data_IF_273806290095
#
_entry.id   IF_273806290095
#
_cell.length_a   1.000
_cell.length_b   1.000
_cell.length_c   1.000
_cell.angle_alpha   90.00
_cell.angle_beta   90.00
_cell.angle_gamma   90.00
#
_symmetry.space_group_name_H-M   'P 1'
#
loop_
_entity.id
_entity.type
_entity.pdbx_description
1 polymer ?
#
# COMPACT_ATOMS: atom_id res chain seq x y z
N UNK A 1 -22.38 1.93 -14.93
CA UNK A 1 -22.45 2.47 -13.88
C UNK A 1 -23.36 4.02 -13.34
N UNK A 2 -24.27 3.90 -12.54
CA UNK A 2 -25.16 5.56 -12.14
C UNK A 2 -24.03 6.22 -11.31
N UNK A 3 -24.13 7.73 -12.30
CA UNK A 3 -23.39 8.70 -11.41
C UNK A 3 -23.94 9.01 -10.75
N UNK A 4 -25.60 9.38 -10.64
CA UNK A 4 -25.60 9.73 -9.51
C UNK A 4 -25.82 9.82 -7.75
N UNK A 5 -25.77 10.82 -7.29
CA UNK A 5 -25.19 10.72 -5.60
C UNK A 5 -24.25 10.11 -5.70
N UNK A 6 -22.81 10.19 -6.10
CA UNK A 6 -21.68 9.26 -6.48
C UNK A 6 -20.97 9.75 -5.15
N UNK A 7 -21.30 11.48 -5.60
CA UNK A 7 -20.33 12.12 -4.14
C UNK A 7 -20.78 11.98 -2.43
N UNK A 8 -21.94 12.55 -2.29
CA UNK A 8 -22.68 11.62 -1.42
C UNK A 8 -22.03 10.44 -0.48
N UNK A 9 -22.21 9.53 -1.04
CA UNK A 9 -22.32 8.04 -0.60
C UNK A 9 -20.51 7.96 -0.48
N UNK A 10 -19.39 8.77 -1.25
CA UNK A 10 -18.39 8.24 -1.20
C UNK A 10 -17.62 9.19 0.20
N UNK A 11 -18.39 10.38 0.31
CA UNK A 11 -17.38 11.08 1.53
C UNK A 11 -19.00 10.53 2.47
N UNK A 12 -20.08 10.13 2.74
CA UNK A 12 -20.66 9.64 3.57
C UNK A 12 -20.02 8.44 4.43
N UNK A 13 -19.82 7.11 3.43
CA UNK A 13 -18.89 6.31 3.80
C UNK A 13 -17.71 6.54 4.40
N UNK A 14 -16.65 7.80 3.81
CA UNK A 14 -15.46 8.01 4.67
C UNK A 14 -15.71 8.11 6.26
N UNK A 15 -17.05 9.26 6.11
CA UNK A 15 -17.03 10.07 7.61
C UNK A 15 -17.22 8.81 8.52
N UNK A 16 -18.42 7.87 8.05
CA UNK A 16 -18.63 6.58 8.81
C UNK A 16 -17.19 5.70 9.19
N UNK A 17 -16.24 5.45 8.00
CA UNK A 17 -15.22 5.20 8.58
C UNK A 17 -14.15 5.41 9.60
N UNK A 18 -14.09 6.81 9.21
CA UNK A 18 -13.04 7.50 10.00
C UNK A 18 -13.34 8.22 11.37
N UNK A 19 -14.55 7.73 11.29
CA UNK A 19 -15.12 7.92 12.94
C UNK A 19 -15.01 6.80 14.11
N UNK A 20 -14.63 5.75 13.13
CA UNK A 20 -13.88 4.37 14.15
C UNK A 20 -12.71 4.89 14.24
N UNK A 21 -12.27 5.45 15.68
CA UNK A 21 -11.04 4.84 16.40
C UNK A 21 -10.03 3.80 15.85
N UNK A 22 -8.91 3.70 14.88
CA UNK A 22 -8.40 2.19 14.30
C UNK A 22 -6.96 3.21 14.41
N UNK A 23 -6.36 3.53 15.39
CA UNK A 23 -4.85 3.83 15.05
C UNK A 23 -4.04 2.87 15.52
N UNK A 24 -2.67 2.55 14.72
CA UNK A 24 -2.40 1.24 14.91
C UNK A 24 -1.06 1.90 16.18
N UNK A 25 -0.51 0.77 16.90
CA UNK A 25 0.22 0.57 18.44
C UNK A 25 0.96 -0.43 17.54
N UNK A 26 2.71 0.69 17.87
CA UNK A 26 3.87 -0.10 17.37
C UNK A 26 4.43 -1.15 18.55
N UNK A 27 4.19 -0.66 19.43
CA UNK A 27 4.26 -1.52 20.60
C UNK A 27 3.64 -2.68 21.11
N UNK A 28 2.66 -2.79 20.45
CA UNK A 28 1.87 -4.04 20.02
C UNK A 28 2.20 -5.32 19.97
N UNK A 29 1.98 -6.55 20.45
CA UNK A 29 2.93 -7.63 20.02
C UNK A 29 1.95 -8.29 19.72
N UNK A 30 0.38 -8.40 19.59
CA UNK A 30 -0.29 -8.77 18.81
C UNK A 30 -0.90 -8.20 17.64
N UNK A 31 -1.74 -8.79 16.87
CA UNK A 31 -2.57 -8.32 15.46
C UNK A 31 -4.33 -9.17 15.79
N UNK A 32 -5.38 -7.69 15.45
CA UNK A 32 -4.64 -6.41 15.13
C UNK A 32 -4.11 -5.63 16.39
N UNK A 33 -3.31 -4.59 16.53
CA UNK A 33 -2.81 -3.99 17.20
C UNK A 33 -3.19 -3.29 18.32
N UNK A 34 -4.82 -2.50 17.69
CA UNK A 34 -5.34 -1.63 18.23
C UNK A 34 -7.03 -2.57 17.86
N UNK A 35 -7.71 -2.42 19.00
CA UNK A 35 -9.50 -3.10 18.71
C UNK A 35 -9.92 -2.17 18.02
N UNK A 36 -10.04 -1.02 17.42
CA UNK A 36 -10.70 -0.24 16.33
C UNK A 36 -10.79 -1.15 14.79
N UNK A 37 -9.49 -1.55 14.97
CA UNK A 37 -9.14 -2.11 13.53
C UNK A 37 -9.97 -3.23 13.10
N UNK A 38 -10.33 -4.04 14.41
CA UNK A 38 -11.67 -5.19 14.31
C UNK A 38 -12.67 -4.60 14.52
N UNK A 39 -13.36 -3.56 14.92
CA UNK A 39 -14.63 -2.99 14.83
C UNK A 39 -15.05 -2.50 13.69
N UNK A 40 -14.07 -2.01 12.55
CA UNK A 40 -13.99 -1.03 11.89
C UNK A 40 -13.97 -2.73 10.40
N UNK A 41 -13.80 -3.67 10.79
CA UNK A 41 -13.44 -4.60 10.06
C UNK A 41 -14.69 -5.50 9.92
N UNK A 42 -15.39 -5.29 11.33
CA UNK A 42 -16.51 -6.16 11.62
C UNK A 42 -18.09 -4.95 10.63
N UNK A 43 -17.79 -4.08 10.36
CA UNK A 43 -18.47 -3.15 9.84
C UNK A 43 -18.80 -3.94 8.56
N UNK A 44 -17.28 -3.51 8.40
CA UNK A 44 -16.99 -3.59 6.29
C UNK A 44 -17.90 -5.06 6.45
N UNK A 45 -17.94 -5.81 6.84
CA UNK A 45 -18.15 -7.46 6.52
C UNK A 45 -19.61 -7.68 6.52
N UNK A 46 -20.60 -6.81 7.74
CA UNK A 46 -21.90 -6.51 7.52
C UNK A 46 -22.21 -6.22 6.03
N UNK A 47 -21.41 -4.89 5.51
CA UNK A 47 -22.04 -4.43 4.41
C UNK A 47 -21.66 -5.15 3.34
N UNK A 48 -20.56 -5.74 3.35
CA UNK A 48 -19.91 -6.46 1.97
C UNK A 48 -21.35 -7.68 1.83
N UNK A 49 -21.68 -8.18 2.89
CA UNK A 49 -23.16 -9.12 3.42
C UNK A 49 -24.27 -8.26 2.65
N UNK A 50 -24.24 -7.39 2.74
CA UNK A 50 -25.30 -6.55 2.54
C UNK A 50 -25.39 -6.23 0.78
N UNK A 51 -23.89 -6.08 0.57
CA UNK A 51 -23.95 -5.87 -1.19
C UNK A 51 -23.75 -7.04 -2.08
N UNK A 52 -24.63 -8.51 -1.30
CA UNK A 52 -24.19 -9.95 -1.65
C UNK A 52 -23.25 -10.38 -2.28
N UNK A 53 -21.95 -10.29 -1.68
CA UNK A 53 -20.51 -11.03 -1.86
C UNK A 53 -20.37 -11.66 -1.05
N UNK A 54 -19.76 -13.21 -1.81
CA UNK A 54 -19.65 -14.50 -1.47
C UNK A 54 -18.29 -14.51 -0.13
N UNK A 55 -17.98 -15.46 0.13
CA UNK A 55 -17.30 -16.00 1.01
C UNK A 55 -16.83 -14.47 2.19
N UNK A 56 -17.59 -14.15 2.48
CA UNK A 56 -17.49 -12.86 3.38
C UNK A 56 -16.77 -13.59 5.28
N UNK A 57 -15.20 -13.07 5.10
CA UNK A 57 -14.57 -14.31 5.97
C UNK A 57 -13.69 -13.23 6.77
N UNK A 58 -14.23 -13.29 8.29
CA UNK A 58 -13.44 -12.18 8.71
C UNK A 58 -12.50 -13.00 9.93
N UNK A 59 -11.41 -12.87 10.32
CA UNK A 59 -10.59 -13.91 11.11
C UNK A 59 -10.29 -13.11 12.67
N UNK A 60 -9.49 -13.75 13.43
CA UNK A 60 -9.23 -13.19 15.00
C UNK A 60 -8.15 -12.48 14.95
N UNK A 61 -7.45 -12.02 13.19
CA UNK A 61 -6.46 -10.89 12.90
C UNK A 61 -7.00 -9.22 12.56
N UNK A 62 -8.31 -9.44 12.70
CA UNK A 62 -9.18 -8.30 11.97
C UNK A 62 -8.62 -8.59 10.22
N UNK A 63 -8.19 -9.41 9.54
CA UNK A 63 -7.93 -9.41 8.02
C UNK A 63 -9.15 -10.48 7.69
N UNK A 64 -9.73 -9.45 7.23
CA UNK A 64 -11.40 -9.06 6.24
C UNK A 64 -11.59 -9.52 4.58
N UNK A 65 -11.84 -11.18 4.03
CA UNK A 65 -11.67 -11.03 3.04
C UNK A 65 -13.26 -11.32 2.24
N UNK A 66 -13.28 -10.86 1.30
CA UNK A 66 -14.45 -11.32 0.51
C UNK A 66 -14.68 -11.51 -1.43
N UNK A 67 -15.50 -12.45 -1.99
CA UNK A 67 -15.31 -12.51 -3.49
C UNK A 67 -17.31 -11.35 -3.55
N UNK A 68 -16.71 -10.59 -4.70
CA UNK A 68 -17.97 -10.05 -5.62
C UNK A 68 -17.44 -11.47 -6.90
N UNK A 69 -18.63 -12.36 -6.99
CA UNK A 69 -18.65 -12.72 -8.29
C UNK A 69 -19.13 -12.24 -9.45
N UNK A 70 -18.27 -12.50 -10.61
CA UNK A 70 -18.21 -11.97 -11.81
C UNK A 70 -18.88 -12.62 -13.27
N UNK A 71 -19.89 -11.74 -13.76
CA UNK A 71 -20.94 -12.24 -14.62
C UNK A 71 -20.09 -12.58 -16.87
N UNK A 72 -18.65 -12.14 -16.50
CA UNK A 72 -18.06 -12.34 -17.21
C UNK A 72 -16.66 -13.15 -17.48
N UNK A 73 -16.93 -14.56 -17.29
CA UNK A 73 -16.41 -15.64 -17.49
C UNK A 73 -14.76 -16.12 -18.21
N UNK A 74 -14.71 -14.87 -18.97
CA UNK A 74 -13.23 -14.90 -19.25
C UNK A 74 -12.31 -13.72 -18.95
N UNK A 75 -13.18 -12.68 -17.95
CA UNK A 75 -12.12 -11.50 -17.86
C UNK A 75 -11.43 -11.49 -16.70
N UNK A 76 -10.45 -11.50 -16.29
CA UNK A 76 -9.13 -11.68 -14.97
C UNK A 76 -10.13 -11.74 -13.62
N UNK A 77 -9.83 -12.46 -12.88
CA UNK A 77 -10.26 -12.27 -11.57
C UNK A 77 -9.33 -10.69 -11.10
N UNK A 78 -9.61 -9.61 -10.18
CA UNK A 78 -9.12 -8.58 -10.17
C UNK A 78 -9.18 -8.47 -7.99
N UNK A 79 -7.81 -8.15 -7.99
CA UNK A 79 -7.99 -7.89 -6.17
C UNK A 79 -7.89 -6.35 -5.94
N UNK A 80 -8.56 -6.16 -5.27
CA UNK A 80 -8.15 -5.07 -4.35
C UNK A 80 -7.98 -4.80 -2.96
N UNK A 81 -7.11 -3.89 -2.36
CA UNK A 81 -7.04 -4.16 -0.99
C UNK A 81 -6.27 -3.05 -0.37
N UNK A 82 -6.51 -2.70 0.91
CA UNK A 82 -6.88 -1.24 1.92
C UNK A 82 -6.31 -2.15 2.87
N UNK A 83 -5.78 -1.21 3.72
CA UNK A 83 -5.66 -1.04 5.05
C UNK A 83 -6.83 -0.64 6.10
N UNK A 84 -6.83 -1.09 7.53
CA UNK A 84 -7.71 -0.30 8.90
C UNK A 84 -7.39 0.07 9.07
N UNK A 85 -5.58 0.28 9.97
CA UNK A 85 -5.62 1.45 10.52
C UNK A 85 -5.07 3.00 9.96
N UNK A 86 -5.01 3.64 10.89
CA UNK A 86 -4.57 4.79 10.92
C UNK A 86 -3.28 4.66 11.27
N UNK A 87 -2.03 5.77 10.88
CA UNK A 87 -1.08 6.18 11.57
C UNK A 87 -0.76 6.68 12.41
N UNK A 88 -0.05 6.14 13.92
CA UNK A 88 0.57 6.85 14.86
C UNK A 88 1.82 8.07 14.44
N UNK A 89 0.94 9.58 14.59
CA UNK A 89 2.16 10.10 14.63
C UNK A 89 2.18 11.47 15.57
N UNK A 90 1.73 10.57 16.74
CA UNK A 90 2.00 11.57 18.40
C UNK A 90 0.46 12.93 18.20
N UNK A 91 -0.55 12.37 17.45
CA UNK A 91 -1.74 13.14 17.19
C UNK A 91 -2.88 12.41 17.56
N UNK A 92 -4.23 13.18 17.94
CA UNK A 92 -5.52 12.18 18.54
C UNK A 92 -5.64 11.21 17.73
N UNK A 93 -6.20 9.98 18.60
CA UNK A 93 -7.05 8.94 17.12
C UNK A 93 -7.97 9.11 17.19
N UNK A 94 -8.65 10.56 17.94
CA UNK A 94 -10.50 10.79 17.42
C UNK A 94 -10.26 11.58 16.39
N UNK A 95 -10.58 11.48 14.64
CA UNK A 95 -10.50 11.85 13.66
C UNK A 95 -12.09 12.75 13.54
N UNK A 96 -11.84 14.43 13.15
CA UNK A 96 -13.39 15.16 13.31
C UNK A 96 -13.66 15.49 11.31
N UNK A 97 -13.52 15.00 10.63
CA UNK A 97 -13.89 15.64 9.24
C UNK A 97 -14.60 16.59 9.02
N UNK A 98 -14.39 17.68 8.31
CA UNK A 98 -14.92 18.58 7.70
C UNK A 98 -14.87 18.67 6.22
N UNK A 99 -15.92 19.50 5.40
CA UNK A 99 -15.78 19.82 4.26
C UNK A 99 -15.72 21.42 4.45
N UNK A 100 -14.85 21.89 3.34
CA UNK A 100 -14.74 22.97 3.25
C UNK A 100 -14.56 23.35 1.55
N UNK A 101 -15.21 24.88 1.56
CA UNK A 101 -14.80 25.32 -0.08
C UNK A 101 -14.16 25.64 -0.29
N UNK A 102 -12.77 25.59 -0.95
CA UNK A 102 -11.27 26.24 -0.96
C UNK A 102 -11.59 27.48 -1.87
N UNK A 103 -11.45 28.47 -1.56
CA UNK A 103 -11.57 29.67 -2.00
C UNK A 103 -10.39 30.15 -2.40
N UNK A 104 -9.03 29.89 -2.18
CA UNK A 104 -7.63 30.28 -2.38
C UNK A 104 -6.86 30.51 -1.11
N UNK A 105 -8.01 30.91 -0.19
CA UNK A 105 -7.83 31.37 1.05
C UNK A 105 -6.67 30.70 2.36
N UNK A 106 -6.30 30.83 3.51
CA UNK A 106 -6.07 30.21 4.52
C UNK A 106 -7.17 29.64 5.29
N UNK A 107 -7.27 27.85 5.13
CA UNK A 107 -8.13 27.53 6.48
C UNK A 107 -8.06 27.42 7.58
N UNK A 108 -9.19 28.04 8.47
CA UNK A 108 -9.21 27.69 9.74
C UNK A 108 -9.93 26.56 10.02
N UNK A 109 -8.74 25.57 10.35
CA UNK A 109 -9.39 24.06 11.04
C UNK A 109 -9.56 23.64 11.99
N UNK A 110 -8.97 24.75 12.91
CA UNK A 110 -9.37 24.40 14.40
C UNK A 110 -9.28 25.96 14.99
N UNK A 111 -10.40 26.73 15.04
CA UNK A 111 -10.10 27.87 15.94
C UNK A 111 -10.32 28.06 17.58
N UNK A 112 -10.28 26.83 18.07
CA UNK A 112 -9.91 26.91 19.92
C UNK A 112 -8.23 26.56 19.81
N UNK A 113 -8.51 25.66 18.84
CA UNK A 113 -6.55 25.58 19.11
C UNK A 113 -5.74 26.24 18.20
N UNK A 114 -6.75 27.21 17.48
CA UNK A 114 -5.86 28.21 16.25
C UNK A 114 -4.50 27.01 15.72
N UNK A 115 -5.33 26.44 15.01
CA UNK A 115 -5.07 25.29 13.95
C UNK A 115 -5.53 25.71 12.62
N UNK A 116 -4.92 25.88 11.45
CA UNK A 116 -4.93 26.81 10.66
C UNK A 116 -4.22 25.78 9.12
N UNK A 117 -4.62 25.81 8.06
CA UNK A 117 -3.74 25.23 6.77
C UNK A 117 -3.74 26.19 6.32
N UNK A 118 -2.03 26.51 6.26
CA UNK A 118 -1.28 27.80 5.22
C UNK A 118 -1.18 27.70 4.08
N UNK A 119 -1.71 28.19 3.41
CA UNK A 119 -1.69 28.07 1.85
C UNK A 119 -0.07 28.67 1.15
N UNK A 120 0.35 29.25 2.13
CA UNK A 120 1.79 29.85 2.23
C UNK A 120 2.20 28.32 2.52
N UNK A 121 2.64 27.58 3.19
CA UNK A 121 3.26 26.55 4.28
C UNK A 121 2.52 24.87 3.28
N UNK A 122 1.69 24.93 2.69
CA UNK A 122 0.98 24.17 2.06
C UNK A 122 0.27 24.02 0.72
N UNK A 123 1.73 24.43 -0.30
CA UNK A 123 0.77 25.40 -1.84
C UNK A 123 0.59 24.55 -2.24
N UNK A 124 0.13 22.98 -2.58
CA UNK A 124 -0.27 22.01 -3.52
C UNK A 124 -1.75 21.97 -3.61
N UNK A 125 -2.22 22.37 -1.96
CA UNK A 125 -3.74 22.66 -2.39
C UNK A 125 -4.27 24.09 -3.21
N UNK A 126 -3.72 24.84 -3.71
CA UNK A 126 -3.72 25.97 -4.89
C UNK A 126 -4.42 25.46 -5.99
N UNK A 127 -4.26 23.76 -6.09
CA UNK A 127 -4.44 23.09 -7.45
C UNK A 127 -6.32 22.92 -7.31
N UNK A 128 -6.56 23.46 -6.21
CA UNK A 128 -8.27 22.95 -5.85
C UNK A 128 -9.04 24.12 -5.33
N UNK A 129 -8.15 25.56 -5.74
CA UNK A 129 -9.27 26.05 -5.76
C UNK A 129 -10.55 26.08 -6.54
N UNK A 130 -11.38 26.78 -5.91
CA UNK A 130 -13.18 26.44 -6.09
C UNK A 130 -13.79 25.08 -6.38
N UNK A 131 -12.99 23.85 -5.22
CA UNK A 131 -13.43 22.78 -5.13
C UNK A 131 -13.21 22.64 -3.66
N UNK A 132 -14.69 21.43 -3.61
CA UNK A 132 -14.94 21.16 -2.35
C UNK A 132 -14.14 20.23 -1.56
N UNK A 133 -13.16 20.40 -0.62
CA UNK A 133 -12.30 19.54 0.13
C UNK A 133 -12.16 19.00 1.49
N UNK A 134 -12.41 17.81 1.85
CA UNK A 134 -12.27 17.37 3.33
C UNK A 134 -10.92 17.33 3.84
N UNK A 135 -11.09 18.12 5.11
CA UNK A 135 -10.16 18.28 6.02
C UNK A 135 -10.52 17.23 7.02
N UNK A 136 -9.14 17.15 8.57
CA UNK A 136 -9.33 16.92 10.03
C UNK A 136 -9.53 18.33 10.62
N UNK A 137 -9.87 17.97 11.92
CA UNK A 137 -9.58 19.57 12.59
C UNK A 137 -7.97 20.01 13.03
N UNK A 138 -7.64 19.28 12.75
CA UNK A 138 -6.01 19.39 12.55
C UNK A 138 -5.65 18.81 14.07
N UNK A 139 -6.16 18.42 15.06
CA UNK A 139 -6.49 17.52 16.57
C UNK A 139 -5.42 16.19 16.32
N UNK A 140 -5.60 15.46 14.84
CA UNK A 140 -5.52 14.32 14.41
C UNK A 140 -5.09 14.49 13.05
N UNK A 141 -4.47 13.10 12.13
CA UNK A 141 -4.27 13.15 11.09
C UNK A 141 -6.18 12.75 10.45
N UNK A 142 -6.18 13.18 8.68
CA UNK A 142 -7.69 12.90 8.32
C UNK A 142 -7.71 11.42 7.91
N UNK A 143 -6.80 10.81 8.19
CA UNK A 143 -7.27 9.01 7.76
C UNK A 143 -7.39 9.19 6.29
N UNK A 144 -7.03 9.72 5.41
CA UNK A 144 -7.50 9.23 4.01
C UNK A 144 -6.94 8.11 3.40
N UNK A 145 -5.38 8.17 3.90
CA UNK A 145 -4.70 7.07 4.07
C UNK A 145 -5.06 5.94 5.25
N UNK A 146 -6.14 5.43 5.41
CA UNK A 146 -6.38 4.55 3.91
C UNK A 146 -7.92 4.48 3.52
N UNK A 147 -8.51 5.03 4.50
CA UNK A 147 -10.04 5.13 4.76
C UNK A 147 -10.72 5.70 3.61
N UNK A 148 -10.21 6.30 2.89
CA UNK A 148 -10.38 6.83 1.45
C UNK A 148 -10.48 5.30 0.41
N UNK A 149 -9.75 5.11 0.42
CA UNK A 149 -9.19 3.57 -0.17
C UNK A 149 -10.15 2.72 0.03
N UNK A 150 -10.72 2.58 1.30
CA UNK A 150 -12.04 1.68 1.76
C UNK A 150 -13.40 2.06 1.39
N UNK A 151 -13.41 3.22 1.46
CA UNK A 151 -15.09 3.87 1.04
C UNK A 151 -15.07 4.05 -0.92
N UNK A 152 -13.34 4.41 -1.49
CA UNK A 152 -14.29 4.06 -2.82
C UNK A 152 -13.92 2.37 -3.54
N UNK A 153 -13.41 1.31 -2.79
CA UNK A 153 -13.49 -0.28 -2.89
C UNK A 153 -15.19 -0.52 -2.41
N UNK A 154 -15.50 0.02 -0.95
CA UNK A 154 -16.71 -0.48 -0.99
C UNK A 154 -18.27 0.25 -1.69
N UNK A 155 -18.26 1.74 -2.25
CA UNK A 155 -18.79 2.07 -3.04
C UNK A 155 -18.51 1.65 -4.49
N UNK A 156 -17.51 0.78 -5.14
CA UNK A 156 -17.60 0.28 -6.44
C UNK A 156 -18.36 -1.07 -6.00
N UNK A 157 -18.14 -2.00 -5.01
CA UNK A 157 -18.72 -2.98 -4.88
C UNK A 157 -20.56 -3.07 -4.41
N UNK A 158 -21.00 -1.83 -3.98
CA UNK A 158 -22.13 -1.60 -3.82
C UNK A 158 -22.85 -0.86 -5.23
N UNK A 159 -22.46 -0.82 -5.88
CA UNK A 159 -22.81 -0.11 -7.46
C UNK A 159 -22.65 -1.14 -8.54
N UNK A 160 -21.75 -1.99 -8.64
CA UNK A 160 -22.12 -2.69 -9.51
C UNK A 160 -23.06 -4.26 -9.27
N UNK A 161 -23.59 -3.70 -10.83
CA UNK A 161 -24.76 -4.49 -11.15
C UNK A 161 -24.71 -5.37 -11.95
N UNK A 162 -25.51 -6.24 -12.17
CA UNK A 162 -25.68 -7.77 -13.44
C UNK A 162 -25.56 -7.25 -14.75
N UNK A 163 -25.86 -5.71 -14.93
CA UNK A 163 -25.45 -4.89 -16.38
C UNK A 163 -24.26 -4.50 -16.22
N UNK A 164 -23.38 -4.30 -15.60
CA UNK A 164 -22.03 -4.37 -15.56
C UNK A 164 -21.15 -5.72 -16.20
N UNK A 165 -20.39 -5.55 -16.64
CA UNK A 165 -19.21 -6.58 -16.88
C UNK A 165 -18.52 -6.90 -16.34
N UNK A 166 -17.93 -7.23 -15.62
CA UNK A 166 -16.58 -7.88 -14.60
C UNK A 166 -16.44 -9.03 -14.47
N UNK A 167 -15.17 -9.60 -14.11
CA UNK A 167 -14.42 -11.07 -13.47
C UNK A 167 -14.64 -10.42 -12.41
N UNK A 168 -14.97 -11.57 -11.64
CA UNK A 168 -14.30 -12.04 -10.39
C UNK A 168 -13.48 -11.11 -9.40
N UNK A 169 -14.06 -10.19 -8.74
CA UNK A 169 -13.37 -9.33 -7.73
C UNK A 169 -13.26 -9.86 -6.44
N UNK A 170 -11.51 -9.87 -5.89
CA UNK A 170 -11.69 -10.17 -4.57
C UNK A 170 -11.10 -8.98 -4.04
N UNK A 171 -11.54 -8.66 -2.55
CA UNK A 171 -11.05 -7.68 -1.49
C UNK A 171 -10.47 -8.32 -0.51
N UNK A 172 -9.45 -7.57 0.15
CA UNK A 172 -9.09 -8.01 1.33
C UNK A 172 -8.78 -6.65 2.00
N UNK A 173 -9.48 -6.85 3.60
CA UNK A 173 -8.99 -5.37 4.41
C UNK A 173 -8.13 -5.73 5.50
N UNK A 174 -7.11 -5.37 6.00
CA UNK A 174 -5.78 -5.79 6.44
C UNK A 174 -5.64 -4.85 6.94
N UNK A 175 -4.91 -5.00 8.82
CA UNK A 175 -4.91 -4.34 9.58
C UNK A 175 -3.36 -4.17 9.82
N UNK A 176 -2.57 -2.58 10.49
CA UNK A 176 -1.25 -2.73 11.05
C UNK A 176 -0.13 -2.78 9.67
N UNK A 177 -0.58 -2.02 8.05
CA UNK A 177 0.31 -1.65 7.51
C UNK A 177 1.12 -0.63 8.15
N UNK A 178 0.51 0.77 8.74
CA UNK A 178 1.45 1.06 9.15
C UNK A 178 2.70 0.84 9.94
N UNK A 179 2.43 -0.41 10.85
CA UNK A 179 3.59 -0.73 11.49
C UNK A 179 4.05 -1.72 10.85
N UNK A 180 4.33 -1.62 9.93
CA UNK A 180 5.27 -2.95 9.41
C UNK A 180 4.19 -4.04 7.75
N UNK A 181 3.48 -3.92 7.67
CA UNK A 181 2.66 -4.29 6.43
C UNK A 181 1.89 -5.46 7.29
N UNK A 182 1.61 -5.65 8.49
CA UNK A 182 1.58 -7.06 9.56
C UNK A 182 0.50 -7.65 9.20
N UNK A 183 -0.67 -7.37 8.80
CA UNK A 183 -2.13 -7.78 7.82
C UNK A 183 -1.83 -8.26 6.43
N UNK A 184 -1.31 -7.53 5.94
CA UNK A 184 -0.89 -8.00 4.38
C UNK A 184 -0.16 -9.32 4.40
N UNK A 185 0.88 -9.44 5.64
CA UNK A 185 1.53 -10.88 5.98
C UNK A 185 0.80 -11.78 6.11
N UNK A 186 -0.02 -11.40 6.79
CA UNK A 186 -0.78 -12.22 7.63
C UNK A 186 -2.02 -12.96 6.39
N UNK A 187 -2.21 -12.33 5.59
CA UNK A 187 -3.61 -12.79 4.65
C UNK A 187 -3.33 -13.96 4.14
N UNK A 188 -4.19 -14.67 4.00
CA UNK A 188 -4.25 -16.04 3.60
C UNK A 188 -5.05 -16.20 1.97
N UNK A 189 -3.17 -16.48 1.27
CA UNK A 189 -3.95 -15.92 0.18
C UNK A 189 -4.80 -16.79 -1.30
N UNK A 190 -4.91 -18.22 -0.40
CA UNK A 190 -6.28 -19.08 -1.19
C UNK A 190 -7.57 -18.33 -0.97
N UNK A 191 -7.94 -17.16 0.61
CA UNK A 191 -9.04 -16.67 0.03
C UNK A 191 -8.44 -15.08 -0.91
N UNK A 192 -7.87 -15.05 -0.84
CA UNK A 192 -7.52 -13.84 -2.01
C UNK A 192 -6.98 -14.48 -3.48
N UNK A 193 -7.26 -15.38 -3.91
CA UNK A 193 -6.75 -15.78 -5.15
C UNK A 193 -6.99 -15.02 -6.43
N UNK A 194 -6.60 -14.02 -6.80
CA UNK A 194 -6.87 -13.31 -7.60
C UNK A 194 -5.36 -13.23 -9.30
N UNK A 195 -5.73 -12.76 -9.85
CA UNK A 195 -4.59 -13.14 -11.57
C UNK A 195 -3.70 -11.81 -11.27
N UNK A 196 -4.16 -10.42 -10.46
CA UNK A 196 -3.78 -9.44 -9.89
C UNK A 196 -4.01 -8.43 -8.96
N UNK A 197 -3.48 -7.80 -8.54
CA UNK A 197 -4.53 -6.83 -7.50
C UNK A 197 -4.06 -5.51 -7.62
N UNK A 198 -5.07 -4.01 -6.90
CA UNK A 198 -4.41 -3.24 -6.52
C UNK A 198 -4.26 -2.65 -5.18
N UNK A 199 -3.88 -2.03 -4.71
CA UNK A 199 -3.61 -0.90 -3.32
C UNK A 199 -4.16 0.72 -4.13
N UNK A 200 -4.93 1.41 -3.09
CA UNK A 200 -5.18 2.74 -3.61
C UNK A 200 -4.79 3.60 -2.75
N UNK A 201 -3.20 3.45 -2.60
CA UNK A 201 -2.67 3.86 -1.33
C UNK A 201 -1.56 5.26 -1.73
N UNK A 202 -1.84 5.59 -2.65
CA UNK A 202 -0.61 6.81 -3.33
C UNK A 202 -1.34 8.11 -3.14
N UNK A 203 -0.54 9.23 -3.03
CA UNK A 203 -1.49 10.47 -2.69
C UNK A 203 -1.97 11.22 -4.27
N UNK A 204 -1.48 12.22 -4.58
CA UNK A 204 -2.23 12.88 -5.45
C UNK A 204 -2.73 12.28 -6.79
N UNK A 205 -3.45 13.16 -7.36
CA UNK A 205 -4.43 12.59 -8.58
C UNK A 205 -3.43 12.45 -9.92
N UNK A 206 -3.73 10.89 -10.34
CA UNK A 206 -2.87 10.49 -11.64
C UNK A 206 -1.43 9.71 -10.86
N UNK A 207 -1.01 10.14 -9.20
CA UNK A 207 0.09 9.16 -9.03
C UNK A 207 -0.25 7.37 -9.19
N UNK A 208 0.74 7.10 -9.28
CA UNK A 208 0.86 5.40 -9.94
C UNK A 208 2.33 5.09 -9.38
N UNK A 209 2.28 4.07 -8.74
CA UNK A 209 3.47 3.25 -8.17
C UNK A 209 4.05 2.14 -8.87
N UNK A 210 4.68 1.84 -9.68
CA UNK A 210 4.95 0.18 -10.35
C UNK A 210 6.30 -0.26 -9.74
N UNK A 211 6.87 0.15 -8.77
CA UNK A 211 7.96 0.22 -8.02
C UNK A 211 8.22 0.98 -6.87
N UNK A 212 8.95 -0.41 -6.06
CA UNK A 212 9.07 -0.03 -4.47
C UNK A 212 10.64 0.02 -4.07
N UNK A 213 11.18 -0.26 -2.95
CA UNK A 213 11.84 -0.49 -2.48
C UNK A 213 11.74 -2.05 -2.40
N UNK A 214 12.95 -2.67 -1.87
CA UNK A 214 13.37 -3.89 -0.87
C UNK A 214 13.75 -3.40 -0.47
N UNK A 215 13.06 -4.21 0.92
CA UNK A 215 13.52 -3.99 2.81
C UNK A 215 13.41 -4.86 2.97
N UNK A 216 14.76 -4.88 4.11
CA UNK A 216 15.04 -5.75 5.70
C UNK A 216 15.58 -5.06 6.50
N UNK A 217 15.17 -5.73 7.85
CA UNK A 217 15.39 -5.28 8.75
C UNK A 217 16.68 -5.61 9.11
N UNK A 218 17.47 -4.98 10.02
CA UNK A 218 19.28 -5.55 10.89
C UNK A 218 19.12 -5.16 12.07
N UNK A 219 18.82 -6.30 13.00
CA UNK A 219 19.09 -6.37 14.44
C UNK A 219 20.47 -6.99 14.52
N UNK A 220 21.42 -6.07 15.15
CA UNK A 220 22.45 -6.29 16.10
C UNK A 220 22.72 -6.74 17.77
N UNK A 221 22.92 -7.39 17.99
CA UNK A 221 23.19 -7.45 19.60
C UNK A 221 24.87 -7.49 19.63
N UNK A 222 25.35 -7.36 20.55
CA UNK A 222 27.06 -7.07 21.21
C UNK A 222 26.70 -7.33 22.22
N UNK A 223 27.25 -8.12 22.55
CA UNK A 223 28.06 -8.87 24.23
C UNK A 223 28.86 -8.23 24.64
N UNK A 224 29.28 -7.16 25.53
CA UNK A 224 30.26 -7.32 25.82
C UNK A 224 31.41 -7.98 27.17
N UNK A 225 32.42 -7.47 28.27
CA UNK A 225 32.51 -8.01 29.29
C UNK A 225 32.88 -6.91 30.10
N UNK A 226 31.79 -7.18 31.58
CA UNK A 226 31.54 -6.08 32.07
C UNK A 226 32.51 -6.16 33.33
N UNK A 227 33.75 -4.81 33.83
CA UNK A 227 34.40 -5.16 34.92
C UNK A 227 34.42 -4.07 35.43
N UNK A 228 34.95 -4.09 36.95
CA UNK A 228 34.89 -2.42 37.84
C UNK A 228 36.31 -1.84 37.24
N UNK A 229 35.86 -0.20 36.83
CA UNK A 229 36.54 0.32 36.62
C UNK A 229 37.88 0.38 36.97
N UNK A 230 38.41 0.14 38.21
CA UNK A 230 39.62 0.39 38.94
C UNK A 230 40.46 -1.34 38.23
N UNK A 231 40.04 -2.42 37.74
CA UNK A 231 40.66 -3.13 37.13
C UNK A 231 39.95 -3.39 35.71
N UNK A 232 39.69 -2.69 35.05
CA UNK A 232 39.03 -3.20 33.36
C UNK A 232 39.86 -2.90 32.41
N UNK A 233 41.07 -2.23 32.54
CA UNK A 233 42.58 -2.58 32.37
C UNK A 233 42.62 -3.85 31.59
N UNK A 234 42.50 -4.37 30.27
CA UNK A 234 42.36 -5.55 29.38
C UNK A 234 41.52 -6.76 29.24
N UNK A 235 40.61 -5.92 30.59
CA UNK A 235 39.22 -6.83 31.02
C UNK A 235 37.84 -6.78 30.37
N UNK A 236 37.80 -4.77 30.45
CA UNK A 236 36.68 -4.57 29.91
C UNK A 236 36.70 -4.62 28.30
N UNK A 237 35.32 -4.94 27.91
CA UNK A 237 34.68 -5.25 26.39
C UNK A 237 33.43 -4.10 26.81
N UNK A 238 33.66 -2.87 25.87
CA UNK A 238 32.52 -2.19 26.48
C UNK A 238 31.13 -2.01 25.06
N UNK A 239 30.08 -2.84 25.27
CA UNK A 239 29.08 -3.24 24.00
C UNK A 239 28.72 -1.77 23.31
N UNK A 240 28.81 -0.88 23.62
CA UNK A 240 28.64 0.67 23.29
C UNK A 240 29.57 0.73 22.43
N UNK A 241 30.80 0.62 22.67
CA UNK A 241 31.59 1.19 21.50
C UNK A 241 32.15 -0.07 20.44
N UNK A 242 31.97 -1.14 20.83
CA UNK A 242 31.15 -2.38 19.74
C UNK A 242 29.98 -1.81 18.43
N UNK A 243 28.70 -1.05 19.21
CA UNK A 243 27.77 -0.90 17.79
C UNK A 243 28.59 0.54 17.48
N UNK A 244 28.80 1.30 18.46
CA UNK A 244 29.87 2.76 17.52
C UNK A 244 30.50 2.38 16.37
N UNK A 245 31.19 1.70 16.82
CA UNK A 245 32.20 1.06 15.56
C UNK A 245 31.88 0.08 14.63
N UNK A 246 30.42 -0.72 14.61
CA UNK A 246 30.15 -1.37 13.34
C UNK A 246 29.28 -0.07 12.93
N UNK A 247 28.50 0.94 13.28
CA UNK A 247 28.08 2.16 12.58
C UNK A 247 29.28 2.84 12.12
N UNK A 248 30.19 3.29 12.65
CA UNK A 248 31.37 3.56 11.90
C UNK A 248 32.06 2.86 10.94
N UNK A 249 31.50 2.11 10.56
CA UNK A 249 32.09 1.20 8.84
C UNK A 249 31.44 1.27 7.73
N UNK A 250 30.13 2.21 7.99
CA UNK A 250 29.19 2.11 6.87
C UNK A 250 29.60 3.70 6.58
N UNK A 251 29.33 4.15 5.54
CA UNK A 251 29.51 5.58 4.55
C UNK A 251 28.16 6.45 5.22
N UNK A 252 28.49 7.59 5.84
CA UNK A 252 27.55 8.39 6.40
C UNK A 252 26.67 9.43 5.40
N UNK A 253 27.20 9.38 4.05
CA UNK A 253 26.28 9.63 2.59
C UNK A 253 25.24 8.69 2.22
N UNK A 254 25.26 7.20 2.85
CA UNK A 254 24.26 6.22 2.15
C UNK A 254 23.21 6.06 3.36
N UNK A 255 22.60 6.74 3.60
CA UNK A 255 21.49 7.56 4.93
C UNK A 255 20.77 8.38 4.21
N UNK A 256 19.22 7.84 4.55
CA UNK A 256 17.82 8.52 4.20
C UNK A 256 18.05 10.22 4.27
N UNK A 257 18.60 10.89 4.95
CA UNK A 257 19.22 12.85 5.16
C UNK A 257 20.13 12.34 3.82
N UNK A 258 20.89 11.92 3.04
CA UNK A 258 21.74 12.41 2.40
C UNK A 258 21.52 11.51 1.38
N UNK A 259 20.14 10.77 0.84
CA UNK A 259 19.67 9.97 -0.66
C UNK A 259 18.63 10.55 -0.98
N UNK A 260 18.01 10.66 -2.36
CA UNK A 260 16.98 11.06 -3.08
C UNK A 260 16.60 9.88 -4.11
N UNK A 261 15.71 10.25 -4.85
CA UNK A 261 15.28 9.49 -6.07
C UNK A 261 15.35 7.87 -5.43
N UNK A 262 15.94 7.20 -6.45
CA UNK A 262 16.37 5.71 -6.81
C UNK A 262 17.60 5.20 -5.81
N UNK A 263 18.15 6.15 -5.31
CA UNK A 263 19.02 5.69 -4.43
C UNK A 263 18.99 5.51 -2.93
N UNK A 264 19.15 3.69 -2.22
CA UNK A 264 19.23 3.10 -1.84
C UNK A 264 19.90 3.70 -0.37
N UNK A 265 19.50 3.27 0.33
CA UNK A 265 20.43 3.96 1.87
C UNK A 265 20.64 2.55 3.54
N UNK A 266 21.50 2.91 4.27
CA UNK A 266 21.43 2.25 5.75
C UNK A 266 20.41 3.55 6.34
N UNK A 267 19.46 2.96 6.89
CA UNK A 267 18.95 3.76 8.53
C UNK A 267 18.75 3.46 9.48
N UNK A 268 20.09 3.57 10.27
CA UNK A 268 20.59 3.37 11.71
C UNK A 268 18.96 3.62 12.44
N UNK A 269 18.63 3.30 12.86
CA UNK A 269 16.75 3.69 13.67
C UNK A 269 17.55 3.61 15.40
N UNK A 270 17.39 3.23 15.70
CA UNK A 270 17.72 2.81 17.47
C UNK A 270 19.36 2.34 17.78
N UNK A 271 19.55 2.84 19.10
CA UNK A 271 20.71 2.14 19.59
C UNK A 271 20.53 2.09 21.06
N UNK A 272 20.34 0.91 21.76
CA UNK A 272 20.05 0.90 23.13
C UNK A 272 20.92 -0.03 23.61
N UNK A 273 22.00 0.50 24.96
CA UNK A 273 23.03 0.11 25.49
C UNK A 273 22.88 0.21 26.95
N UNK A 274 23.72 -0.85 27.47
CA UNK A 274 24.05 -1.08 28.76
C UNK A 274 25.72 -1.24 29.34
N UNK A 275 25.93 -1.77 30.68
CA UNK A 275 27.19 -2.24 31.15
C UNK A 275 27.43 -3.72 29.92
N UNK A 276 26.71 -4.55 29.85
CA UNK A 276 26.77 -5.65 29.22
C UNK A 276 26.31 -5.95 27.85
N UNK A 277 25.29 -5.12 27.67
CA UNK A 277 24.89 -5.40 25.73
C UNK A 277 24.50 -3.91 25.42
N UNK A 278 24.86 -4.42 23.73
CA UNK A 278 23.71 -2.95 23.43
C UNK A 278 22.99 -3.62 21.62
N UNK A 279 22.02 -3.19 21.67
CA UNK A 279 21.47 -3.66 20.45
C UNK A 279 21.13 -2.36 19.79
N UNK A 280 21.19 -2.96 18.22
CA UNK A 280 20.98 -1.65 17.63
C UNK A 280 19.97 -2.15 16.52
N UNK A 281 18.95 -1.40 15.66
CA UNK A 281 18.33 -1.94 14.79
C UNK A 281 18.51 -0.71 13.95
N UNK A 282 18.44 -1.16 12.74
CA UNK A 282 18.94 -0.30 11.35
C UNK A 282 17.77 -1.14 10.56
N UNK A 283 17.94 -0.16 9.30
CA UNK A 283 16.83 -0.72 7.81
C UNK A 283 17.97 -0.49 6.48
N UNK A 284 17.89 -2.11 6.04
CA UNK A 284 18.08 -1.48 3.99
C UNK A 284 17.18 -1.18 3.66
N UNK A 285 17.42 -0.61 2.40
CA UNK A 285 16.14 0.36 1.27
C UNK A 285 17.40 0.16 -0.13
N UNK A 286 16.54 -0.34 -0.86
CA UNK A 286 17.25 -0.05 -2.26
C UNK A 286 15.73 -0.71 -3.44
N UNK A 287 16.06 0.30 -4.73
CA UNK A 287 15.40 -0.31 -5.46
C UNK A 287 16.04 -1.47 -6.46
N UNK A 288 17.63 -1.34 -6.61
CA UNK A 288 17.94 -2.56 -6.99
C UNK A 288 18.28 -3.71 -6.11
N UNK A 289 18.27 -5.20 -6.50
CA UNK A 289 18.03 -6.15 -6.34
C UNK A 289 19.68 -6.79 -5.70
N UNK A 290 20.44 -6.29 -6.86
CA UNK A 290 21.83 -6.30 -6.82
C UNK A 290 22.63 -5.76 -5.89
N UNK A 291 22.01 -4.17 -5.84
CA UNK A 291 22.67 -3.00 -4.36
C UNK A 291 21.91 -3.95 -2.97
N UNK A 292 20.91 -4.05 -3.26
CA UNK A 292 20.27 -4.63 -2.10
C UNK A 292 20.91 -5.72 -1.34
N UNK A 293 21.10 -6.55 -1.92
CA UNK A 293 22.00 -7.88 -1.80
C UNK A 293 23.75 -7.48 -1.58
N UNK A 294 24.06 -6.69 -2.10
CA UNK A 294 25.22 -5.97 -1.70
C UNK A 294 25.47 -5.13 -0.20
N UNK A 295 24.34 -4.41 0.34
CA UNK A 295 23.73 -3.53 1.25
C UNK A 295 23.66 -5.16 2.52
N UNK A 296 23.46 -5.85 2.29
CA UNK A 296 23.14 -7.17 3.33
C UNK A 296 24.35 -7.51 3.36
N UNK A 297 25.21 -8.13 2.70
CA UNK A 297 26.39 -8.49 2.56
C UNK A 297 27.39 -7.28 3.38
N UNK A 298 27.86 -6.34 3.21
CA UNK A 298 28.12 -5.08 3.79
C UNK A 298 27.82 -5.20 5.26
N UNK A 299 27.00 -5.46 5.76
CA UNK A 299 26.01 -5.93 7.00
C UNK A 299 26.64 -6.88 7.68
N UNK A 300 26.72 -8.18 7.44
CA UNK A 300 27.68 -9.53 7.31
C UNK A 300 29.23 -9.02 7.56
N UNK A 301 29.93 -8.33 6.71
CA UNK A 301 31.50 -8.14 6.82
C UNK A 301 31.53 -7.31 7.69
N UNK A 302 31.08 -6.26 7.95
CA UNK A 302 30.81 -5.30 9.39
C UNK A 302 30.86 -6.13 10.43
N UNK A 303 29.89 -7.07 10.66
CA UNK A 303 29.92 -7.70 11.86
C UNK A 303 30.68 -8.43 12.11
N UNK A 304 31.74 -9.21 11.05
CA UNK A 304 32.83 -9.50 10.86
C UNK A 304 33.88 -9.39 11.51
N UNK A 305 33.88 -7.68 10.84
CA UNK A 305 35.33 -7.05 11.44
C UNK A 305 34.83 -6.91 12.93
N UNK A 306 33.87 -6.14 13.58
CA UNK A 306 34.04 -6.18 15.23
C UNK A 306 34.19 -7.19 15.70
N UNK A 307 33.72 -8.39 15.51
CA UNK A 307 34.02 -10.12 15.61
C UNK A 307 35.58 -9.62 16.00
N UNK A 308 36.20 -9.99 14.96
CA UNK A 308 38.20 -9.93 14.88
C UNK A 308 38.34 -8.90 15.36
N UNK A 309 37.73 -7.16 15.66
CA UNK A 309 38.31 -6.25 16.61
C UNK A 309 38.29 -6.42 18.60
N UNK A 310 37.26 -7.43 18.34
CA UNK A 310 36.84 -7.64 20.25
C UNK A 310 36.46 -8.52 20.15
N UNK A 311 37.61 -9.62 20.60
CA UNK A 311 37.47 -11.41 19.85
C UNK A 311 36.86 -11.60 21.78
N UNK A 312 36.99 -11.20 22.49
CA UNK A 312 36.47 -11.23 23.95
C UNK A 312 35.28 -10.96 24.25
N UNK A 313 34.57 -10.13 23.28
CA UNK A 313 32.83 -9.83 23.24
C UNK A 313 31.99 -10.67 22.17
N UNK A 314 31.13 -10.51 22.13
CA UNK A 314 30.18 -11.44 20.87
C UNK A 314 29.29 -10.89 19.81
N UNK A 315 28.91 -10.84 18.90
CA UNK A 315 28.22 -10.05 17.87
C UNK A 315 27.00 -11.22 16.91
N UNK A 316 25.74 -10.69 17.66
CA UNK A 316 25.11 -11.58 16.79
C UNK A 316 24.48 -10.82 15.80
N UNK A 317 23.86 -11.08 14.46
CA UNK A 317 23.28 -10.12 13.41
C UNK A 317 22.07 -10.95 13.19
N UNK A 318 20.92 -10.69 13.10
CA UNK A 318 20.09 -10.85 12.20
C UNK A 318 19.55 -10.04 10.90
N UNK A 319 19.35 -10.72 10.04
CA UNK A 319 18.84 -10.19 8.45
C UNK A 319 17.57 -10.53 8.80
N UNK A 320 16.67 -9.49 7.99
CA UNK A 320 15.44 -9.88 8.25
C UNK A 320 14.79 -9.71 6.89
N UNK A 321 13.95 -9.88 5.50
CA UNK A 321 13.63 -9.41 4.62
C UNK A 321 12.38 -8.93 5.37
N UNK A 322 11.88 -7.72 4.77
CA UNK A 322 10.64 -7.13 5.15
C UNK A 322 9.60 -7.20 3.80
N UNK A 323 9.87 -7.20 3.01
CA UNK A 323 9.15 -7.00 1.47
C UNK A 323 10.27 -6.61 0.30
N UNK A 324 9.52 -7.28 -0.96
CA UNK A 324 10.27 -6.92 -2.56
C UNK A 324 9.88 -5.93 -2.97
N UNK A 325 10.52 -5.50 -4.00
CA UNK A 325 9.91 -4.82 -5.03
C UNK A 325 8.91 -5.14 -5.95
N UNK A 326 7.73 -4.01 -6.13
CA UNK A 326 6.77 -4.72 -6.53
C UNK A 326 6.79 -4.74 -8.18
N UNK A 327 8.05 -4.21 -8.76
CA UNK A 327 8.96 -4.24 -10.33
C UNK A 327 8.93 -5.67 -10.41
N UNK A 328 9.47 -6.29 -9.41
CA UNK A 328 10.09 -7.51 -9.70
C UNK A 328 8.77 -8.58 -10.23
N UNK A 329 7.45 -8.79 -9.53
CA UNK A 329 6.37 -9.17 -9.49
C UNK A 329 5.88 -8.63 -11.43
N UNK A 330 5.73 -7.47 -12.05
CA UNK A 330 5.49 -6.99 -12.85
C UNK A 330 6.17 -7.51 -13.67
N UNK A 331 7.69 -7.78 -13.28
CA UNK A 331 8.50 -8.57 -14.66
C UNK A 331 7.83 -9.58 -15.53
N UNK A 332 7.69 -8.92 -16.31
CA UNK A 332 6.95 -10.24 -17.37
C UNK A 332 5.48 -10.52 -17.58
N UNK A 333 4.67 -10.05 -16.88
CA UNK A 333 3.18 -9.46 -16.58
C UNK A 333 2.86 -8.37 -16.44
N UNK A 334 2.50 -7.51 -17.08
CA UNK A 334 2.58 -5.91 -17.30
C UNK A 334 0.32 -6.16 -17.39
N UNK A 335 -0.36 -6.89 -17.41
CA UNK A 335 -1.65 -7.11 -17.35
C UNK A 335 -2.20 -5.74 -16.10
N UNK A 336 -1.21 -5.77 -14.99
CA UNK A 336 -2.02 -4.94 -14.20
C UNK A 336 -1.75 -3.46 -14.38
N UNK A 337 -0.31 -3.16 -14.81
CA UNK A 337 -0.40 -2.59 -14.93
C UNK A 337 -0.71 -1.48 -16.27
N UNK A 338 -0.70 -2.23 -17.21
CA UNK A 338 -1.11 -1.83 -18.48
C UNK A 338 -2.91 -1.66 -18.48
N UNK A 339 -3.50 -2.07 -16.97
CA UNK A 339 -4.90 -1.88 -17.39
C UNK A 339 -5.08 -0.27 -16.50
N UNK A 340 -4.61 -0.09 -15.54
CA UNK A 340 -3.96 0.47 -14.38
C UNK A 340 -3.65 2.24 -15.88
N UNK A 341 -2.79 1.70 -16.41
CA UNK A 341 -2.44 3.43 -16.97
C UNK A 341 -3.44 3.24 -18.19
N UNK A 342 -4.39 2.28 -18.74
CA UNK A 342 -5.33 2.49 -19.71
C UNK A 342 -6.50 2.72 -19.09
N UNK A 343 -6.96 2.85 -17.85
CA UNK A 343 -8.09 3.13 -16.95
C UNK A 343 -7.70 4.75 -16.79
N UNK A 344 -6.24 4.89 -16.28
CA UNK A 344 -6.39 6.33 -15.89
C UNK A 344 -6.23 7.64 -17.65
N UNK A 345 -6.01 6.82 -18.05
CA UNK A 345 -6.38 7.69 -19.35
C UNK A 345 -7.51 7.65 -19.98
N UNK A 346 -8.01 6.99 -20.16
CA UNK A 346 -9.54 6.77 -20.05
C UNK A 346 -10.27 7.77 -19.28
N UNK A 347 -10.35 8.58 -18.29
CA UNK A 347 -10.56 9.17 -17.92
C UNK A 347 -9.87 10.65 -17.61
N UNK A 348 -8.86 10.87 -19.21
CA UNK A 348 -8.59 12.34 -19.00
C UNK A 348 -6.99 12.16 -18.20
N UNK A 349 -7.19 11.78 -17.47
CA UNK A 349 -6.13 11.73 -16.23
C UNK A 349 -4.78 11.73 -16.90
N UNK A 350 -3.39 12.18 -16.29
CA UNK A 350 -2.35 12.14 -17.05
C UNK A 350 -1.48 11.33 -15.39
N UNK A 351 -1.28 9.91 -16.15
CA UNK A 351 -0.14 9.37 -14.97
C UNK A 351 0.58 10.15 -14.52
N UNK A 352 0.99 9.64 -13.24
CA UNK A 352 2.33 10.46 -12.56
C UNK A 352 2.88 9.18 -11.99
N UNK A 353 4.19 8.74 -13.14
CA UNK A 353 5.08 7.11 -12.39
C UNK A 353 5.83 7.51 -11.40
N UNK A 354 6.01 7.25 -10.07
CA UNK A 354 6.79 7.41 -9.17
C UNK A 354 7.34 6.06 -8.81
N UNK A 355 8.80 6.37 -8.37
CA UNK A 355 9.53 4.99 -7.69
C UNK A 355 8.87 5.18 -6.35
N UNK A 356 8.69 4.12 -5.58
CA UNK A 356 8.06 4.83 -3.79
C UNK A 356 9.29 4.26 -3.37
N UNK A 357 9.92 5.54 -2.46
CA UNK A 357 11.06 5.41 -1.03
C UNK A 357 10.46 4.61 0.29
N UNK A 358 9.77 3.52 -0.33
CA UNK A 358 8.89 2.63 1.12
C UNK A 358 8.43 1.34 0.60
N UNK A 359 7.50 0.83 1.28
CA UNK A 359 6.39 -0.25 0.80
C UNK A 359 5.08 -0.20 0.95
N UNK A 360 4.20 -0.95 0.06
CA UNK A 360 2.93 -1.07 0.52
C UNK A 360 2.34 -2.02 1.03
N UNK A 361 1.13 -2.25 1.36
CA UNK A 361 0.73 -3.79 0.88
C UNK A 361 0.80 -4.86 -0.24
N UNK A 362 0.31 -3.84 -1.27
CA UNK A 362 0.88 -4.14 -2.82
C UNK A 362 2.36 -5.16 -2.69
N UNK A 363 3.11 -4.12 -1.94
CA UNK A 363 4.55 -4.90 -2.05
C UNK A 363 4.50 -6.14 -1.56
N UNK A 364 4.03 -6.60 -0.37
CA UNK A 364 3.76 -7.83 0.29
C UNK A 364 3.26 -8.62 -0.65
N UNK A 365 1.93 -8.55 -1.31
CA UNK A 365 1.17 -9.22 -2.47
C UNK A 365 2.35 -9.58 -3.72
N UNK A 366 3.06 -8.78 -4.29
CA UNK A 366 3.72 -8.77 -5.22
C UNK A 366 4.50 -9.23 -4.83
N UNK A 367 5.29 -9.48 -3.62
CA UNK A 367 6.15 -10.70 -3.12
C UNK A 367 6.05 -11.81 -3.17
N UNK A 368 4.76 -11.74 -2.69
CA UNK A 368 4.01 -13.27 -2.72
C UNK A 368 2.89 -14.08 -4.02
N UNK A 369 3.55 -13.66 -5.04
CA UNK A 369 3.28 -13.76 -6.27
C UNK A 369 2.25 -13.28 -6.76
N UNK A 370 1.73 -11.91 -6.42
CA UNK A 370 0.30 -11.47 -6.66
C UNK A 370 0.74 -10.19 -7.07
N UNK A 371 1.04 -9.70 -8.76
CA UNK A 371 1.37 -8.41 -9.00
C UNK A 371 -0.15 -7.43 -8.29
N UNK A 372 0.49 -6.33 -7.45
CA UNK A 372 -0.02 -5.42 -7.01
C UNK A 372 0.44 -4.12 -7.26
N UNK A 373 0.76 -3.19 -8.36
CA UNK A 373 0.77 -2.00 -8.70
C UNK A 373 -0.22 -0.98 -7.76
N UNK A 374 0.05 0.05 -7.09
CA UNK A 374 -1.09 0.79 -6.78
C UNK A 374 -0.84 2.46 -7.46
N UNK A 375 -2.08 2.83 -7.13
CA UNK A 375 -2.39 4.51 -7.63
C UNK A 375 -3.00 5.20 -6.19
N UNK A 376 -3.79 6.15 -6.76
CA UNK A 376 -3.81 7.55 -5.83
C UNK A 376 -4.96 7.36 -5.17
N UNK A 377 -5.27 7.95 -4.01
CA UNK A 377 -6.39 8.48 -3.36
C UNK A 377 -7.03 9.38 -3.44
N UNK A 378 -6.46 10.37 -4.03
CA UNK A 378 -6.14 12.11 -4.46
C UNK A 378 -6.00 12.74 -3.25
N UNK A 379 -5.69 12.60 -2.05
CA UNK A 379 -5.64 13.23 -0.77
C UNK A 379 -3.96 13.54 -0.60
N UNK A 380 -3.39 14.50 0.40
CA UNK A 380 -2.05 15.19 0.40
C UNK A 380 -1.99 15.21 1.62
N UNK A 381 -0.61 15.40 1.66
CA UNK A 381 0.18 15.35 3.42
C UNK A 381 -0.28 13.83 3.96
N UNK A 382 -0.30 13.10 3.50
CA UNK A 382 -0.25 11.86 4.82
C UNK A 382 0.70 12.22 5.78
N UNK A 383 0.18 11.33 6.73
CA UNK A 383 1.03 11.42 7.94
C UNK A 383 1.02 12.78 8.76
N UNK A 384 0.12 13.90 8.53
CA UNK A 384 0.36 15.03 8.49
C UNK A 384 -1.37 15.42 9.56
N UNK A 385 -1.46 16.43 10.26
CA UNK A 385 -2.68 16.75 10.86
C UNK A 385 -3.04 17.98 9.67
N UNK A 386 -1.94 18.32 8.44
CA UNK A 386 -2.78 18.99 7.66
C UNK A 386 -3.01 18.31 6.01
N UNK A 387 -3.42 16.72 6.48
CA UNK A 387 -3.86 15.65 5.24
C UNK A 387 -5.14 16.23 5.18
N UNK A 388 -5.43 16.14 3.43
CA UNK A 388 -6.85 16.92 2.92
C UNK A 388 -6.84 15.90 1.47
N UNK A 389 -8.31 16.06 1.34
CA UNK A 389 -9.08 14.99 0.34
C UNK A 389 -9.69 15.64 -0.35
N UNK A 390 -9.01 16.87 -1.62
CA UNK A 390 -10.40 17.15 -2.70
C UNK A 390 -10.91 16.12 -3.06
N UNK A 391 -12.52 16.37 -3.14
CA UNK A 391 -13.50 16.05 -3.27
C UNK A 391 -13.70 15.34 -5.21
N UNK A 392 -13.09 15.98 -5.70
CA UNK A 392 -12.85 15.70 -7.37
C UNK A 392 -12.04 14.84 -7.48
N UNK A 393 -10.94 14.67 -7.03
CA UNK A 393 -9.64 13.84 -6.75
C UNK A 393 -10.09 12.40 -6.44
N UNK A 394 -10.90 12.70 -5.18
CA UNK A 394 -11.62 11.43 -4.55
C UNK A 394 -12.65 10.41 -5.41
N UNK A 395 -13.61 11.48 -5.99
CA UNK A 395 -14.31 10.63 -6.92
C UNK A 395 -13.42 10.27 -8.35
N UNK A 396 -12.43 10.78 -8.67
CA UNK A 396 -11.67 10.33 -9.91
C UNK A 396 -10.92 9.11 -9.65
N UNK A 397 -10.59 8.71 -7.82
CA UNK A 397 -9.93 7.55 -7.53
C UNK A 397 -10.91 6.31 -7.91
N UNK A 398 -12.29 6.56 -7.07
CA UNK A 398 -13.30 5.32 -8.10
C UNK A 398 -14.05 5.64 -8.95
N UNK A 399 -13.72 6.24 -10.06
CA UNK A 399 -13.57 5.80 -11.50
C UNK A 399 -12.55 4.91 -12.04
N UNK A 400 -11.28 5.10 -11.50
CA UNK A 400 -10.25 5.18 -11.93
C UNK A 400 -10.46 3.38 -11.33
N UNK A 401 -10.63 2.76 -10.18
CA UNK A 401 -11.18 1.49 -9.71
C UNK A 401 -12.38 0.89 -10.72
N UNK A 402 -13.06 1.96 -11.38
CA UNK A 402 -14.54 1.24 -11.84
C UNK A 402 -14.43 1.05 -13.72
N UNK A 403 -13.24 1.63 -13.67
CA UNK A 403 -13.05 1.66 -15.13
C UNK A 403 -11.41 0.31 -15.42
N UNK A 404 -10.72 0.30 -14.54
CA UNK A 404 -10.35 -0.92 -14.32
C UNK A 404 -11.26 -2.23 -14.57
N UNK A 405 -12.22 -2.51 -13.79
CA UNK A 405 -13.03 -3.48 -13.53
C UNK A 405 -13.63 -3.81 -15.17
N UNK A 406 -14.43 -2.54 -15.32
CA UNK A 406 -15.03 -2.21 -16.93
C UNK A 406 -14.05 -2.88 -18.35
N UNK A 407 -12.81 -2.35 -18.44
CA UNK A 407 -11.99 -2.62 -19.31
C UNK A 407 -10.90 -4.36 -19.55
N UNK A 408 -11.26 -4.96 -18.01
CA UNK A 408 -10.46 -6.15 -18.11
C UNK A 408 -11.76 -6.90 -18.59
N UNK A 409 -13.03 -6.90 -18.57
CA UNK A 409 -14.60 -7.71 -18.79
C UNK A 409 -14.45 -7.27 -20.49
N UNK A 410 -13.91 -5.78 -21.19
CA UNK A 410 -14.15 -5.67 -22.18
C UNK A 410 -12.91 -6.14 -23.12
N UNK A 411 -11.85 -6.24 -22.65
CA UNK A 411 -10.46 -7.01 -23.14
C UNK A 411 -10.99 -8.54 -23.04
N UNK A 412 -11.60 -8.99 -22.44
CA UNK A 412 -11.89 -10.26 -22.25
C UNK A 412 -12.55 -10.95 -23.78
N UNK A 413 -13.81 -10.26 -23.48
CA UNK A 413 -15.12 -10.27 -24.41
C UNK A 413 -14.39 -10.14 -25.85
N UNK A 414 -13.42 -9.15 -26.11
CA UNK A 414 -12.46 -8.63 -27.39
C UNK A 414 -11.47 -9.91 -28.25
N UNK A 415 -11.15 -10.60 -26.73
CA UNK A 415 -10.12 -11.68 -27.05
C UNK A 415 -10.80 -12.97 -27.99
N UNK A 416 -12.21 -12.95 -27.35
CA UNK A 416 -13.35 -14.26 -27.40
C UNK A 416 -13.94 -14.26 -28.97
N UNK A 417 -14.23 -12.64 -29.50
CA UNK A 417 -14.51 -12.40 -30.62
C UNK A 417 -13.80 -12.97 -31.69
N UNK A 418 -12.48 -12.68 -31.05
CA UNK A 418 -11.70 -12.44 -32.57
C UNK A 418 -10.57 -14.22 -32.83
N UNK A 419 -11.13 -14.78 -31.30
CA UNK A 419 -10.70 -16.40 -31.57
C UNK A 419 -11.85 -17.13 -32.01
N UNK A 420 -13.53 -16.79 -32.35
CA UNK A 420 -14.10 -17.24 -32.74
C UNK A 420 -14.28 -17.05 -34.08
N UNK A 421 -13.79 -15.61 -34.79
CA UNK A 421 -13.54 -15.52 -36.14
C UNK A 421 -12.25 -16.18 -36.38
N UNK A 422 -11.32 -16.29 -36.07
CA UNK A 422 -10.29 -17.19 -36.41
C UNK A 422 -10.88 -18.75 -36.65
N UNK A 423 -11.78 -19.51 -35.41
CA UNK A 423 -12.34 -20.76 -35.85
C UNK A 423 -13.26 -20.84 -37.05
N UNK A 424 -14.09 -19.73 -37.23
CA UNK A 424 -15.15 -19.27 -38.24
C UNK A 424 -14.57 -19.05 -39.84
N UNK A 425 -13.07 -18.81 -39.49
CA UNK A 425 -12.15 -18.13 -41.21
C UNK A 425 -12.06 -20.02 -40.98
N UNK A 426 -11.42 -21.04 -39.99
CA UNK A 426 -10.85 -22.06 -40.60
C UNK A 426 -11.93 -23.24 -40.95
N UNK A 427 -13.25 -22.55 -40.84
CA UNK A 427 -14.15 -24.09 -41.53
C UNK A 427 -14.44 -24.02 -42.88
N UNK A 428 -14.36 -25.02 -43.58
CA UNK A 428 -14.12 -25.21 -44.45
C UNK A 428 -15.44 -24.91 -45.17
N UNK A 429 -15.69 -24.18 -46.34
CA UNK A 429 -16.52 -23.49 -46.84
C UNK A 429 -17.20 -24.97 -48.10
N UNK A 430 -18.81 -25.34 -47.31
CA UNK A 430 -19.36 -26.33 -48.30
C UNK A 430 -19.69 -25.77 -49.70
N UNK A 431 -18.75 -26.32 -50.26
CA UNK A 431 -19.17 -26.29 -52.04
C UNK A 431 -20.92 -26.56 -52.06
N UNK A 432 -21.55 -25.55 -52.58
CA UNK A 432 -22.97 -26.06 -52.61
C UNK A 432 -22.31 -26.91 -54.20
N UNK A 433 -22.75 -28.40 -54.58
CA UNK A 433 -22.71 -28.90 -55.43
C UNK A 433 -24.72 -28.36 -56.30
N UNK A 434 -24.31 -27.64 -57.51
CA UNK A 434 -25.17 -27.70 -58.22
C UNK A 434 -25.61 -29.11 -59.08
N UNK A 435 -26.73 -29.81 -58.73
CA UNK A 435 -27.25 -30.85 -59.52
C UNK A 435 -27.85 -30.31 -60.53
N UNK A 436 -26.73 -30.35 -61.66
CA UNK A 436 -27.34 -30.34 -63.14
C UNK A 436 -28.15 -31.08 -63.59
N UNK A 437 -29.64 -31.05 -63.89
CA UNK A 437 -30.59 -32.11 -64.01
C UNK A 437 -30.38 -32.28 -65.37
N UNK A 438 -30.13 -33.20 -66.25
CA UNK A 438 -29.89 -33.82 -67.94
C UNK A 438 -30.64 -34.68 -67.88
N UNK A 439 -31.61 -34.49 -68.98
CA UNK A 439 -32.88 -35.34 -69.61
C UNK A 439 -32.32 -36.28 -70.47
N UNK A 440 -32.58 -37.38 -70.40
CA UNK A 440 -32.93 -38.17 -71.50
C UNK A 440 -33.18 -39.87 -70.96
#
# INVERSE_FOLDING_TARGET
>A
MKTENLCEELVGRFFRYVSIESQSDADATHLPSSPGQMRLAEMLAEELRGFGLEDVVLDDNAVLTAVKRGNTSQAPSIGFIAHLDTVDVGLSPVIRPQIFHFDGEDLCLNKAENIWLRVGEHPEIRGWKDADIIVGDGTSVLGADNKAAIAVIMTLLSRLDARDGYGDIHVAFVPDEEIGLRGAKALDLDRFACDFAYTIDCCELGEVVFETFNAASVDVTFCGVSAHPMSAKGVLVNPLLMAVDFIGLFDRQDTPEHTDGRAGFFWFKTLVADDSTARLTAFIRDFDRADFDRRKRAAEDATDIIRARYPDGSVELRLSDTYGNIADALAGDDRASDLLTAAIASLGIKAKVLPMRGGTDGAVLSDRGIPTPNFFTGAHNFHSRFEFLPIPAFEASFRVAAAICAMAAERAIGTDARVDAERQSKLPRRRHAVQVGGER
#
